data_IF_101261790415
#
_entry.id   IF_101261790415
#
_cell.length_a   1.000
_cell.length_b   1.000
_cell.length_c   1.000
_cell.angle_alpha   90.00
_cell.angle_beta   90.00
_cell.angle_gamma   90.00
#
_symmetry.space_group_name_H-M   'P 1'
#
loop_
_entity.id
_entity.type
_entity.pdbx_description
1 polymer ?
#
# COMPACT_ATOMS: atom_id res chain seq x y z
N UNK A 1 7.68 12.57 -12.75
CA UNK A 1 7.65 12.93 -11.57
C UNK A 1 6.84 13.54 -10.52
N UNK A 2 5.89 13.01 -10.05
CA UNK A 2 4.93 13.95 -9.51
C UNK A 2 6.04 14.40 -8.31
N UNK A 3 5.97 15.61 -7.96
CA UNK A 3 6.62 16.82 -7.40
C UNK A 3 6.81 16.79 -5.17
N UNK A 4 5.81 16.02 -5.36
CA UNK A 4 6.18 15.08 -4.00
C UNK A 4 6.42 13.50 -3.27
N UNK A 5 7.05 12.89 -4.71
CA UNK A 5 7.53 11.37 -4.79
C UNK A 5 8.38 10.96 -3.63
N UNK A 6 9.42 11.89 -3.50
CA UNK A 6 10.41 11.95 -2.34
C UNK A 6 9.84 11.62 -1.40
N UNK A 7 8.85 12.26 -1.16
CA UNK A 7 7.99 12.60 0.45
C UNK A 7 7.25 11.41 0.68
N UNK A 8 6.57 10.74 -0.10
CA UNK A 8 5.68 9.62 -0.38
C UNK A 8 6.23 8.10 -0.57
N UNK A 9 7.37 8.38 -0.62
CA UNK A 9 7.80 6.71 -1.72
C UNK A 9 8.16 6.26 -0.24
N UNK A 10 8.16 5.08 -0.16
CA UNK A 10 8.88 4.23 1.06
C UNK A 10 9.97 3.78 0.69
N UNK A 11 11.20 3.97 1.82
CA UNK A 11 12.82 3.32 1.18
C UNK A 11 12.43 1.26 0.67
N UNK A 12 12.92 1.02 -0.73
CA UNK A 12 12.97 -0.32 -0.95
C UNK A 12 13.11 -1.26 0.87
N UNK A 13 14.16 -0.85 0.72
CA UNK A 13 14.74 -1.52 2.09
C UNK A 13 13.68 -1.96 3.01
N UNK A 14 12.98 -0.54 3.39
CA UNK A 14 11.99 -0.97 4.33
C UNK A 14 10.51 -2.19 3.72
N UNK A 15 10.19 -2.11 2.32
CA UNK A 15 9.47 -2.45 1.90
C UNK A 15 9.90 -4.29 2.04
N UNK A 16 11.17 -4.57 1.62
CA UNK A 16 11.70 -5.69 1.94
C UNK A 16 11.54 -6.36 2.77
N UNK A 17 11.64 -5.58 4.00
CA UNK A 17 11.77 -6.10 5.08
C UNK A 17 10.25 -6.69 5.42
N UNK A 18 9.48 -5.83 5.32
CA UNK A 18 7.83 -6.17 5.67
C UNK A 18 7.65 -7.31 4.86
N UNK A 19 8.11 -7.36 3.65
CA UNK A 19 7.77 -8.60 3.09
C UNK A 19 7.99 -9.92 3.56
N UNK A 20 9.42 -10.13 3.93
CA UNK A 20 10.37 -11.34 4.01
C UNK A 20 9.67 -11.55 5.75
N UNK A 21 9.14 -10.58 6.58
CA UNK A 21 8.40 -11.09 7.91
C UNK A 21 6.86 -12.06 7.64
N UNK A 22 6.33 -11.58 6.81
CA UNK A 22 4.87 -12.30 6.44
C UNK A 22 5.15 -13.25 5.43
N UNK A 23 5.83 -14.50 5.53
CA UNK A 23 5.70 -15.53 4.21
C UNK A 23 4.71 -16.21 4.35
N UNK A 24 3.35 -16.17 4.52
CA UNK A 24 2.50 -17.02 4.27
C UNK A 24 1.39 -15.86 3.33
N UNK A 25 1.84 -14.03 3.28
CA UNK A 25 1.17 -13.75 2.54
C UNK A 25 1.97 -13.42 0.98
N UNK A 26 1.03 -14.24 -0.43
CA UNK A 26 1.43 -13.85 -1.60
C UNK A 26 1.51 -12.00 -2.01
N UNK A 27 2.70 -11.52 -2.46
CA UNK A 27 2.17 -10.16 -2.68
C UNK A 27 2.54 -9.92 -3.85
N UNK A 28 2.03 -9.16 -4.85
CA UNK A 28 1.64 -9.07 -5.86
C UNK A 28 2.14 -7.27 -6.40
N UNK A 29 3.17 -7.03 -7.08
CA UNK A 29 3.60 -5.99 -7.72
C UNK A 29 2.38 -5.04 -8.60
N UNK A 30 1.76 -3.95 -7.94
CA UNK A 30 1.00 -3.66 -8.55
C UNK A 30 1.74 -2.52 -9.31
N UNK A 31 2.74 -2.13 -8.95
CA UNK A 31 3.56 -0.71 -9.98
C UNK A 31 3.80 -1.26 -11.39
N UNK A 32 3.58 -0.53 -12.20
CA UNK A 32 3.59 -1.39 -13.54
C UNK A 32 5.36 -0.41 -13.87
N UNK A 33 6.32 0.19 -13.53
CA UNK A 33 7.19 0.68 -14.03
C UNK A 33 8.43 0.16 -12.99
N UNK A 34 8.07 -0.56 -11.80
CA UNK A 34 8.52 -1.48 -11.25
C UNK A 34 10.03 -1.81 -11.47
N UNK A 35 11.08 -1.79 -11.72
CA UNK A 35 12.36 -2.51 -11.82
C UNK A 35 12.39 -4.14 -11.10
N UNK A 36 13.11 -5.15 -11.83
CA UNK A 36 12.42 -6.71 -11.24
C UNK A 36 14.06 -6.61 -10.21
N UNK A 37 15.09 -5.64 -10.27
CA UNK A 37 16.22 -5.46 -9.15
C UNK A 37 15.59 -5.18 -8.18
N UNK A 38 14.73 -4.04 -8.00
CA UNK A 38 14.22 -3.43 -6.62
C UNK A 38 12.87 -4.42 -5.71
N UNK A 39 12.55 -5.76 -6.62
CA UNK A 39 11.40 -6.34 -5.99
C UNK A 39 12.07 -7.66 -5.85
N UNK A 40 12.27 -8.27 -4.32
CA UNK A 40 12.76 -9.53 -4.19
C UNK A 40 12.10 -10.41 -4.89
N UNK A 41 12.98 -11.09 -5.38
CA UNK A 41 12.38 -11.99 -6.43
C UNK A 41 11.60 -13.54 -5.98
N UNK A 42 11.80 -13.38 -4.72
CA UNK A 42 10.79 -14.77 -4.23
C UNK A 42 9.09 -14.84 -3.41
N UNK A 43 8.81 -13.29 -3.88
CA UNK A 43 7.41 -13.12 -3.47
C UNK A 43 6.49 -12.27 -3.94
N UNK A 44 7.02 -12.12 -5.18
CA UNK A 44 5.90 -11.05 -6.13
C UNK A 44 5.51 -11.77 -7.30
N UNK A 45 4.19 -11.60 -7.40
CA UNK A 45 3.85 -11.75 -9.14
C UNK A 45 3.61 -10.05 -9.88
N UNK A 46 4.34 -10.11 -10.87
CA UNK A 46 4.20 -9.06 -11.64
C UNK A 46 3.32 -8.95 -12.57
N UNK A 47 1.99 -8.45 -12.04
CA UNK A 47 0.53 -9.03 -13.54
C UNK A 47 1.18 -7.25 -14.51
N UNK A 48 1.08 -8.10 -15.48
CA UNK A 48 0.56 -6.90 -16.87
C UNK A 48 -0.32 -5.44 -16.98
N UNK A 49 0.25 -4.08 -16.20
CA UNK A 49 -0.87 -3.41 -16.20
C UNK A 49 -0.53 -2.55 -17.41
N UNK A 50 -1.04 -2.72 -18.47
CA UNK A 50 -1.24 -1.89 -19.36
C UNK A 50 -2.29 -0.68 -19.29
N UNK A 51 -3.03 -0.64 -18.19
CA UNK A 51 -4.10 1.08 -18.45
C UNK A 51 -4.78 0.40 -17.54
N UNK A 52 -5.67 1.32 -16.80
CA UNK A 52 -6.43 1.37 -15.57
C UNK A 52 -7.34 0.16 -15.92
N UNK A 53 -7.99 -0.15 -17.02
CA UNK A 53 -9.18 -1.30 -16.65
C UNK A 53 -8.45 -2.40 -16.76
N UNK A 54 -6.73 -3.17 -16.87
CA UNK A 54 -6.60 -4.20 -16.55
C UNK A 54 -6.05 -4.34 -14.97
N UNK A 55 -5.48 -2.67 -14.54
CA UNK A 55 -4.95 -2.28 -13.24
C UNK A 55 -6.42 -2.93 -12.34
N UNK A 56 -7.58 -2.25 -12.72
CA UNK A 56 -8.91 -2.66 -11.93
C UNK A 56 -9.15 -4.29 -12.00
N UNK A 57 -8.76 -5.17 -13.40
CA UNK A 57 -9.05 -6.25 -13.18
C UNK A 57 -8.01 -6.97 -12.11
N UNK A 58 -6.79 -7.00 -12.10
CA UNK A 58 -6.21 -7.28 -11.07
C UNK A 58 -6.23 -6.68 -10.17
N UNK A 59 -6.77 -5.80 -9.45
CA UNK A 59 -7.12 -5.01 -7.93
C UNK A 59 -8.27 -6.43 -7.44
N UNK A 60 -9.44 -6.67 -8.46
CA UNK A 60 -10.31 -7.68 -8.37
C UNK A 60 -10.40 -9.19 -7.98
N UNK A 61 -8.68 -9.68 -8.08
CA UNK A 61 -8.30 -10.80 -7.76
C UNK A 61 -7.77 -10.86 -6.51
N UNK A 62 -7.31 -9.39 -5.45
CA UNK A 62 -6.97 -9.09 -4.35
C UNK A 62 -7.31 -8.96 -3.40
N UNK A 63 -7.04 -9.57 -2.60
CA UNK A 63 -8.14 -10.29 -0.86
C UNK A 63 -7.31 -8.38 -0.13
N UNK A 64 -6.96 -7.81 -0.91
CA UNK A 64 -6.44 -6.10 -0.57
C UNK A 64 -5.81 -5.61 -1.17
N UNK A 65 -5.40 -4.09 -1.15
CA UNK A 65 -4.24 -3.58 -1.40
C UNK A 65 -3.33 -2.76 -0.36
N UNK A 66 -1.97 -2.86 -0.46
CA UNK A 66 -1.12 -1.28 0.18
C UNK A 66 -0.63 -0.61 -0.60
N UNK A 67 -0.65 0.41 -0.10
CA UNK A 67 0.04 1.65 -1.08
C UNK A 67 0.32 2.99 -0.71
N UNK A 68 1.07 3.61 -1.24
CA UNK A 68 0.98 5.09 -0.41
C UNK A 68 0.01 5.95 -1.45
N UNK A 69 -0.30 7.29 -1.18
CA UNK A 69 -0.97 8.33 -1.69
C UNK A 69 -0.94 8.10 -3.07
N UNK A 70 -1.27 7.48 -3.73
CA UNK A 70 -1.51 7.45 -5.73
C UNK A 70 -2.45 7.21 -6.13
N UNK A 71 -3.06 7.08 -7.59
CA UNK A 71 -4.02 6.73 -8.29
C UNK A 71 -4.90 5.74 -8.17
N UNK A 72 -3.98 4.64 -7.84
CA UNK A 72 -4.19 3.32 -7.46
C UNK A 72 -5.37 3.36 -5.88
N UNK A 73 -4.78 3.79 -5.20
CA UNK A 73 -5.63 4.17 -3.91
C UNK A 73 -6.82 3.95 -4.15
N UNK A 74 -7.06 5.34 -4.81
CA UNK A 74 -8.31 5.59 -5.39
C UNK A 74 -9.38 4.93 -6.35
N UNK A 75 -8.67 4.10 -7.05
CA UNK A 75 -9.21 2.90 -7.89
C UNK A 75 -9.67 2.37 -7.03
N UNK A 76 -8.67 1.35 -6.04
CA UNK A 76 -9.29 0.17 -5.21
C UNK A 76 -10.56 0.68 -4.36
N UNK A 77 -10.20 2.07 -3.93
CA UNK A 77 -10.91 2.46 -2.52
C UNK A 77 -12.68 2.58 -3.46
N UNK A 78 -13.04 3.28 -4.91
CA UNK A 78 -14.14 3.07 -5.67
C UNK A 78 -14.41 1.95 -6.09
N UNK A 79 -13.46 0.71 -6.01
CA UNK A 79 -13.92 -0.74 -6.21
C UNK A 79 -14.13 -1.30 -5.18
N UNK A 80 -14.13 -0.83 -3.93
CA UNK A 80 -14.48 -1.27 -2.27
C UNK A 80 -13.77 -2.31 -2.23
N UNK A 81 -12.65 -2.23 -2.92
CA UNK A 81 -11.54 -3.02 -2.47
C UNK A 81 -10.87 -2.83 -0.94
N UNK A 82 -10.48 -3.78 0.20
CA UNK A 82 -9.87 -3.01 1.27
C UNK A 82 -8.62 -2.25 0.80
N UNK A 83 -8.22 -1.27 0.95
CA UNK A 83 -7.38 -0.93 0.65
C UNK A 83 -6.48 -0.33 2.03
N UNK A 84 -5.25 -0.31 2.46
CA UNK A 84 -4.25 0.01 3.38
C UNK A 84 -3.28 1.32 2.49
N UNK A 85 -3.69 2.30 3.34
CA UNK A 85 -2.90 3.77 3.04
C UNK A 85 -2.05 4.34 3.53
N UNK A 86 -1.01 3.97 3.10
CA UNK A 86 0.38 4.65 4.03
C UNK A 86 0.47 6.32 3.74
N UNK A 87 0.48 6.87 4.51
CA UNK A 87 0.43 8.61 4.41
C UNK A 87 1.54 8.98 4.74
N UNK A 88 2.66 10.02 4.10
CA UNK A 88 3.44 11.03 4.93
C UNK A 88 2.63 11.66 6.51
N UNK A 89 3.83 12.31 6.86
CA UNK A 89 3.35 13.30 8.25
C UNK A 89 2.67 14.88 8.14
N UNK A 90 2.66 14.95 6.78
CA UNK A 90 1.73 15.87 6.32
C UNK A 90 0.93 15.40 4.71
N UNK A 91 -0.07 14.89 4.78
CA UNK A 91 -0.89 14.12 3.30
C UNK A 91 -1.49 15.07 2.59
N UNK A 92 -1.35 14.49 1.42
CA UNK A 92 -2.73 15.46 1.04
C UNK A 92 -4.24 16.00 1.68
N UNK A 93 -5.28 17.16 1.39
CA UNK A 93 -6.39 17.17 1.97
C UNK A 93 -7.10 16.26 2.12
N UNK A 94 -7.17 15.40 1.42
CA UNK A 94 -8.34 14.38 0.62
C UNK A 94 -8.08 13.34 2.26
N UNK A 95 -7.27 12.80 2.80
CA UNK A 95 -6.77 11.72 3.78
C UNK A 95 -6.98 12.69 5.03
N UNK A 96 -7.10 13.91 5.60
CA UNK A 96 -7.12 14.55 6.44
C UNK A 96 -6.25 14.41 7.29
N UNK A 97 -5.42 15.57 8.80
CA UNK A 97 -4.53 15.27 9.22
C UNK A 97 -4.58 14.34 10.63
N UNK A 98 -5.53 13.44 10.53
CA UNK A 98 -5.89 12.75 11.90
C UNK A 98 -6.71 11.52 11.48
N UNK A 99 -6.48 10.95 12.35
CA UNK A 99 -7.69 9.26 12.26
C UNK A 99 -6.49 7.99 11.09
N UNK A 100 -7.59 7.50 11.70
CA UNK A 100 -6.98 5.93 10.33
C UNK A 100 -8.32 5.40 9.63
N UNK A 101 -9.43 6.75 9.15
CA UNK A 101 -10.15 6.18 8.29
C UNK A 101 -10.80 7.57 7.45
N UNK A 102 -10.90 7.28 6.35
CA UNK A 102 -11.48 8.63 5.62
C UNK A 102 -13.09 8.07 5.18
N UNK A 103 -13.91 9.36 5.41
CA UNK A 103 -14.76 9.27 4.72
C UNK A 103 -15.67 8.63 3.02
N UNK A 104 -14.30 9.17 2.10
CA UNK A 104 -14.24 8.69 0.64
C UNK A 104 -14.49 7.42 0.60
N UNK A 105 -13.54 6.37 1.38
CA UNK A 105 -13.70 5.02 0.69
C UNK A 105 -13.82 3.99 2.20
N UNK A 106 -15.15 3.34 2.74
CA UNK A 106 -15.39 3.14 3.77
C UNK A 106 -14.46 1.86 4.52
N UNK A 107 -13.77 1.08 3.03
CA UNK A 107 -13.04 -0.04 3.17
C UNK A 107 -11.27 0.21 3.19
N UNK A 108 -11.34 1.86 3.69
CA UNK A 108 -10.03 1.98 3.14
C UNK A 108 -9.52 2.26 4.94
N UNK A 109 -8.17 1.79 5.18
CA UNK A 109 -7.29 1.98 6.53
C UNK A 109 -6.33 2.69 6.52
N UNK A 110 -5.81 3.66 6.84
CA UNK A 110 -5.17 5.05 7.31
C UNK A 110 -4.02 4.52 7.99
N UNK A 111 -2.28 4.53 7.61
CA UNK A 111 -1.30 4.56 8.45
C UNK A 111 -0.45 5.54 8.01
N UNK A 112 -0.66 6.49 8.86
CA UNK A 112 0.70 7.63 9.29
C UNK A 112 1.48 7.82 9.89
N UNK A 113 2.67 8.52 9.09
CA UNK A 113 4.05 8.74 9.77
C UNK A 113 3.50 9.80 10.77
N UNK A 114 4.36 9.24 12.02
CA UNK A 114 4.16 10.24 13.29
C UNK A 114 5.46 11.69 13.63
N UNK A 115 6.46 11.29 12.65
CA UNK A 115 7.00 12.21 12.40
C UNK A 115 7.24 12.20 10.96
N UNK A 116 7.69 13.50 10.05
CA UNK A 116 8.56 13.57 8.74
C UNK A 116 9.38 12.36 8.60
N UNK A 117 9.21 11.66 7.60
CA UNK A 117 10.37 10.26 7.26
C UNK A 117 10.09 9.59 8.01
N UNK A 118 9.70 9.01 8.79
CA UNK A 118 9.08 7.71 9.55
C UNK A 118 8.60 6.44 9.31
N UNK A 119 8.90 6.16 8.12
CA UNK A 119 8.36 5.06 7.30
C UNK A 119 8.78 3.93 8.43
N UNK A 120 9.67 3.30 9.09
CA UNK A 120 9.63 2.49 9.91
C UNK A 120 9.14 2.50 10.91
N UNK A 121 8.27 3.18 11.48
CA UNK A 121 7.08 3.27 12.43
C UNK A 121 5.94 2.44 11.43
N UNK A 122 5.48 3.55 10.47
CA UNK A 122 4.36 2.81 9.41
C UNK A 122 4.21 1.72 8.99
N UNK A 123 5.40 0.93 9.00
CA UNK A 123 5.51 -0.33 8.50
C UNK A 123 5.30 -1.46 9.32
N UNK A 124 6.05 -0.89 10.54
CA UNK A 124 5.68 -1.50 12.00
C UNK A 124 4.25 -1.71 12.01
N UNK A 125 3.72 -0.66 12.20
CA UNK A 125 2.28 -0.91 12.61
C UNK A 125 1.64 -1.66 10.99
N UNK A 126 1.98 -1.38 9.96
CA UNK A 126 1.14 -2.21 9.00
C UNK A 126 1.38 -3.93 9.35
N UNK A 127 2.94 -4.03 10.04
CA UNK A 127 3.12 -5.95 9.74
C UNK A 127 2.44 -5.91 10.80
N UNK A 128 2.41 -5.39 11.83
CA UNK A 128 1.20 -5.59 13.47
C UNK A 128 0.11 -6.10 12.99
N UNK A 129 -0.65 -4.78 11.93
CA UNK A 129 -1.88 -5.33 11.43
C UNK A 129 -2.29 -6.61 10.38
N UNK A 130 -1.06 -6.66 9.59
CA UNK A 130 -1.09 -8.00 8.58
C UNK A 130 -1.00 -9.39 9.51
N UNK A 131 -0.11 -9.40 10.80
CA UNK A 131 0.05 -10.94 11.36
C UNK A 131 -1.71 -10.96 12.27
N UNK A 132 -2.16 -9.60 12.91
CA UNK A 132 -3.80 -9.97 12.96
C UNK A 132 -4.56 -10.05 11.99
N UNK A 133 -4.72 -9.94 10.97
CA UNK A 133 -5.28 -10.32 9.85
C UNK A 133 -5.12 -12.44 10.02
N UNK A 134 -3.95 -12.39 9.26
CA UNK A 134 -3.50 -13.75 9.26
C UNK A 134 -4.19 -14.56 10.61
N UNK A 135 -4.20 -14.01 11.59
CA UNK A 135 -4.80 -14.93 12.40
C UNK A 135 -6.11 -14.82 12.76
N UNK A 136 -7.22 -14.06 11.89
CA UNK A 136 -8.73 -14.18 12.10
C UNK A 136 -9.16 -14.16 10.80
N UNK A 137 -10.22 -14.24 10.49
CA UNK A 137 -11.09 -14.17 9.46
C UNK A 137 -11.19 -12.57 9.23
N UNK A 138 -11.64 -12.23 8.34
CA UNK A 138 -11.26 -11.07 7.50
C UNK A 138 -13.10 -10.27 7.80
#
# INVERSE_FOLDING_TARGET
>A
LHRNDAVRSIPASLLHALLRTHPKVTFVCMQPDADRDDIPAAAWEKPHLRDWLATARELCTLDMLMTVDTGIAHLAGALGIPVWIMLPNVPDWRWGMHGNTTPWYPAARIFRQPARGDWSRVLTNVSAALSGAELGPL
#
